data_IF_372958208544
#
_entry.id   IF_372958208544
#
_cell.length_a   1.000
_cell.length_b   1.000
_cell.length_c   1.000
_cell.angle_alpha   90.00
_cell.angle_beta   90.00
_cell.angle_gamma   90.00
#
_symmetry.space_group_name_H-M   'P 1'
#
loop_
_entity.id
_entity.type
_entity.pdbx_description
1 polymer ?
#
# COMPACT_ATOMS: atom_id res chain seq x y z
N UNK A 1 19.83 7.25 7.58
CA UNK A 1 19.62 5.76 7.46
C UNK A 1 19.26 5.40 6.32
N UNK A 2 19.69 4.12 6.08
CA UNK A 2 20.03 3.01 5.07
C UNK A 2 18.25 2.58 5.24
N UNK A 3 17.27 2.39 3.64
CA UNK A 3 16.22 2.50 3.76
C UNK A 3 15.63 0.85 3.13
N UNK A 4 15.75 -0.09 3.74
CA UNK A 4 15.63 -1.67 4.14
C UNK A 4 14.90 -1.80 2.81
N UNK A 5 13.85 -1.13 2.58
CA UNK A 5 12.73 -1.31 1.85
C UNK A 5 13.44 -1.18 0.11
N UNK A 6 13.46 0.12 0.34
CA UNK A 6 14.33 0.82 -1.04
C UNK A 6 16.03 -0.08 -1.59
N UNK A 7 16.40 -0.07 -0.66
CA UNK A 7 17.41 -0.88 -1.38
C UNK A 7 17.18 -2.43 -1.41
N UNK A 8 16.49 -2.89 -0.65
CA UNK A 8 15.95 -4.21 -1.24
C UNK A 8 15.00 -4.27 -2.59
N UNK A 9 14.45 -2.81 -3.06
CA UNK A 9 13.85 -2.92 -4.20
C UNK A 9 15.05 -2.78 -5.30
N UNK A 10 15.84 -1.84 -4.78
CA UNK A 10 16.91 -1.90 -6.03
C UNK A 10 17.54 -2.58 -6.23
N UNK A 11 18.03 -3.36 -5.32
CA UNK A 11 18.73 -5.22 -5.55
C UNK A 11 18.35 -5.54 -6.29
N UNK A 12 16.63 -6.04 -6.37
CA UNK A 12 15.96 -6.91 -6.99
C UNK A 12 15.91 -6.75 -8.59
N UNK A 13 15.62 -5.17 -8.49
CA UNK A 13 15.24 -4.48 -9.81
C UNK A 13 16.57 -4.79 -10.85
N UNK A 14 18.05 -4.21 -10.16
CA UNK A 14 19.03 -4.68 -10.79
C UNK A 14 19.34 -5.62 -11.04
N UNK A 15 18.99 -7.48 -10.65
CA UNK A 15 19.26 -8.41 -11.04
C UNK A 15 18.44 -9.13 -12.45
N UNK A 16 17.30 -8.25 -12.32
CA UNK A 16 16.12 -8.46 -13.38
C UNK A 16 16.93 -8.27 -14.95
N UNK A 17 17.17 -9.42 -15.95
CA UNK A 17 17.35 -8.71 -17.07
C UNK A 17 16.66 -7.63 -17.90
N UNK A 18 17.00 -7.04 -18.73
CA UNK A 18 16.11 -5.85 -19.06
C UNK A 18 15.02 -5.95 -20.04
N UNK A 19 14.91 -6.94 -20.60
CA UNK A 19 13.59 -7.80 -21.32
C UNK A 19 12.33 -7.86 -19.98
N UNK A 20 12.38 -8.78 -19.05
CA UNK A 20 11.75 -8.98 -18.08
C UNK A 20 11.34 -7.91 -17.17
N UNK A 21 12.00 -6.78 -17.18
CA UNK A 21 12.57 -5.74 -16.47
C UNK A 21 11.40 -4.60 -16.96
N UNK A 22 11.43 -4.40 -17.92
CA UNK A 22 10.27 -3.22 -19.28
C UNK A 22 9.32 -4.02 -19.24
N UNK A 23 9.43 -5.32 -19.47
CA UNK A 23 8.20 -5.88 -19.47
C UNK A 23 6.90 -5.94 -18.25
N UNK A 24 7.68 -5.84 -17.12
CA UNK A 24 7.27 -5.63 -15.37
C UNK A 24 6.81 -4.29 -15.21
N UNK A 25 7.51 -3.63 -15.57
CA UNK A 25 6.93 -1.63 -15.98
C UNK A 25 6.09 -1.45 -16.66
N UNK A 26 5.98 -2.03 -17.77
CA UNK A 26 4.77 -2.17 -18.77
C UNK A 26 3.67 -2.86 -17.91
N UNK A 27 3.60 -3.58 -17.51
CA UNK A 27 2.28 -4.19 -17.10
C UNK A 27 2.02 -3.73 -15.36
N UNK A 28 3.22 -3.32 -14.60
CA UNK A 28 2.57 -2.12 -13.50
C UNK A 28 2.00 -1.05 -14.13
N UNK A 29 2.64 -0.05 -14.81
CA UNK A 29 2.10 1.42 -15.93
C UNK A 29 0.63 0.94 -15.99
N UNK A 30 0.45 0.20 -17.03
CA UNK A 30 -1.12 0.01 -17.69
C UNK A 30 -2.01 -0.53 -16.07
N UNK A 31 -1.64 -1.54 -15.05
CA UNK A 31 -2.41 -1.73 -14.52
C UNK A 31 -2.80 -0.79 -13.06
N UNK A 32 -2.12 -0.05 -12.94
CA UNK A 32 -1.95 1.14 -12.12
C UNK A 32 -2.78 2.20 -12.97
N UNK A 33 -2.67 2.70 -13.93
CA UNK A 33 -3.55 3.31 -14.50
C UNK A 33 -4.76 3.07 -14.80
N UNK A 34 -5.56 1.49 -14.58
CA UNK A 34 -6.41 1.28 -14.43
C UNK A 34 -7.43 0.86 -12.88
N UNK A 35 -6.25 0.94 -12.30
CA UNK A 35 -7.09 0.40 -10.96
C UNK A 35 -6.94 2.01 -10.20
N UNK A 36 -6.04 2.41 -10.56
CA UNK A 36 -5.32 3.48 -9.52
C UNK A 36 -5.97 4.92 -10.13
N UNK A 37 -5.78 5.15 -11.42
CA UNK A 37 -6.07 6.19 -12.01
C UNK A 37 -4.90 7.18 -12.16
N UNK A 38 -3.51 6.02 -12.25
CA UNK A 38 -2.36 7.03 -11.74
C UNK A 38 -1.33 5.93 -12.07
N UNK A 39 -0.30 6.24 -13.18
CA UNK A 39 0.82 5.22 -13.72
C UNK A 39 1.54 5.85 -12.42
N UNK A 40 2.42 4.25 -11.63
CA UNK A 40 3.44 4.27 -11.11
C UNK A 40 4.20 3.19 -11.85
N UNK A 41 6.02 4.13 -10.95
CA UNK A 41 6.88 2.91 -11.78
C UNK A 41 6.83 1.86 -10.72
N UNK A 42 7.57 0.85 -11.18
CA UNK A 42 8.02 -1.01 -10.81
C UNK A 42 8.33 -0.79 -9.13
N UNK A 43 9.05 0.12 -9.31
CA UNK A 43 9.72 0.89 -7.84
C UNK A 43 8.98 0.50 -6.87
N UNK A 44 8.24 1.80 -6.92
CA UNK A 44 6.99 2.41 -6.16
C UNK A 44 6.34 1.61 -5.88
N UNK A 45 5.72 0.69 -7.14
CA UNK A 45 4.57 -0.85 -6.30
C UNK A 45 5.34 -1.50 -5.32
N UNK A 46 6.36 -2.21 -6.03
CA UNK A 46 7.50 -3.29 -4.96
C UNK A 46 7.13 -2.51 -3.31
N UNK A 47 7.66 -1.16 -3.59
CA UNK A 47 7.94 -0.09 -2.19
C UNK A 47 6.58 -0.73 -1.38
N UNK A 48 5.32 0.05 -2.16
CA UNK A 48 3.95 -0.08 -1.47
C UNK A 48 3.05 -1.38 -1.27
N UNK A 49 3.71 -2.61 -1.82
CA UNK A 49 3.65 -3.64 -1.29
C UNK A 49 4.29 -4.25 -0.32
N UNK A 50 5.30 -3.84 -0.29
CA UNK A 50 6.39 -3.72 0.97
C UNK A 50 5.85 -3.14 1.89
N UNK A 51 5.46 -2.19 2.31
CA UNK A 51 4.78 -1.34 2.89
C UNK A 51 3.70 -1.89 3.70
N UNK A 52 2.71 -2.82 2.38
CA UNK A 52 1.19 -2.65 2.68
C UNK A 52 1.76 -4.14 4.17
N UNK A 53 2.90 -5.14 3.31
CA UNK A 53 2.75 -6.34 4.26
C UNK A 53 3.50 -6.15 5.47
N UNK A 54 4.68 -5.07 5.78
CA UNK A 54 4.52 -4.50 6.99
C UNK A 54 3.13 -4.27 7.91
N UNK A 55 2.42 -3.51 7.15
CA UNK A 55 1.31 -3.06 8.08
C UNK A 55 0.14 -4.46 8.33
N UNK A 56 0.01 -5.49 7.56
CA UNK A 56 -0.83 -6.58 7.62
C UNK A 56 0.25 -7.67 8.63
N UNK A 57 1.89 -7.23 8.75
CA UNK A 57 1.83 -8.15 9.86
C UNK A 57 1.94 -7.83 11.02
N UNK A 58 1.17 -6.62 11.56
CA UNK A 58 1.29 -5.90 12.84
C UNK A 58 0.81 -6.80 13.87
N UNK A 59 -0.18 -7.96 13.91
CA UNK A 59 -0.37 -8.92 14.35
C UNK A 59 -0.21 -10.09 13.92
N UNK A 60 0.72 -10.08 12.78
CA UNK A 60 0.68 -11.82 12.09
C UNK A 60 -0.09 -11.70 10.73
N UNK A 61 0.77 -11.82 9.84
CA UNK A 61 0.40 -12.29 8.53
C UNK A 61 -0.79 -13.74 8.10
N UNK A 62 -2.04 -13.01 8.45
CA UNK A 62 -3.01 -14.06 8.07
C UNK A 62 -3.06 -15.30 6.27
N UNK A 63 -3.54 -16.17 6.52
CA UNK A 63 -3.48 -17.02 5.73
C UNK A 63 -4.04 -16.31 4.27
N UNK A 64 -5.07 -15.24 4.74
CA UNK A 64 -6.10 -14.73 3.86
C UNK A 64 -5.41 -13.67 2.81
N UNK A 65 -4.69 -13.04 3.55
CA UNK A 65 -3.44 -11.94 3.29
C UNK A 65 -3.01 -12.42 2.29
N UNK A 66 -1.86 -13.59 3.09
CA UNK A 66 -0.80 -13.74 2.08
C UNK A 66 -1.11 -14.37 0.97
N UNK A 67 -2.43 -14.99 0.53
CA UNK A 67 -3.15 -15.02 -0.90
C UNK A 67 -3.44 -13.48 -1.52
N UNK A 68 -3.76 -12.95 -1.08
CA UNK A 68 -4.23 -11.90 -1.94
C UNK A 68 -3.07 -11.01 -2.06
N UNK A 69 -1.94 -11.06 -1.37
CA UNK A 69 -0.20 -10.71 -1.86
C UNK A 69 -0.26 -10.99 -3.27
N UNK A 70 -0.18 -12.66 -2.88
CA UNK A 70 0.43 -13.33 -4.43
C UNK A 70 -0.54 -12.76 -5.26
N UNK A 71 -1.82 -12.73 -5.09
CA UNK A 71 -3.05 -12.54 -5.82
C UNK A 71 -3.01 -10.75 -6.65
N UNK A 72 -2.38 -10.61 -5.82
CA UNK A 72 -2.02 -8.70 -6.30
C UNK A 72 -1.42 -8.55 -7.25
N UNK A 73 0.03 -9.55 -6.56
CA UNK A 73 1.75 -9.55 -7.36
C UNK A 73 1.16 -10.27 -8.89
N UNK A 74 0.62 -10.84 -9.03
CA UNK A 74 0.00 -11.90 -10.18
C UNK A 74 -0.59 -11.16 -11.03
N UNK A 75 -1.40 -10.34 -10.29
CA UNK A 75 -2.38 -9.12 -11.22
C UNK A 75 -1.69 -8.12 -11.70
N UNK A 76 -0.74 -7.36 -10.82
CA UNK A 76 0.09 -6.32 -11.78
C UNK A 76 1.35 -6.79 -12.61
N UNK A 77 1.05 -8.44 -13.19
CA UNK A 77 2.36 -8.86 -14.18
C UNK A 77 3.59 -9.02 -13.30
N UNK A 78 3.76 -9.14 -12.16
CA UNK A 78 4.97 -9.36 -11.43
C UNK A 78 5.82 -10.72 -11.89
N UNK A 79 7.11 -10.41 -12.13
CA UNK A 79 8.05 -11.57 -12.36
C UNK A 79 7.95 -12.60 -10.83
N UNK A 80 7.74 -14.10 -11.59
CA UNK A 80 8.35 -14.67 -10.06
C UNK A 80 9.23 -14.52 -9.41
N UNK A 81 10.73 -14.15 -9.65
CA UNK A 81 11.72 -13.83 -8.97
C UNK A 81 11.06 -12.68 -8.05
N UNK A 82 10.49 -12.14 -8.38
CA UNK A 82 10.25 -10.15 -7.75
C UNK A 82 9.00 -10.68 -6.59
N UNK A 83 8.36 -11.43 -6.60
CA UNK A 83 7.10 -12.17 -6.61
C UNK A 83 7.77 -12.91 -4.92
N UNK A 84 8.58 -13.41 -4.91
CA UNK A 84 9.13 -14.35 -4.00
C UNK A 84 10.17 -13.34 -3.26
N UNK A 85 11.11 -12.55 -3.95
CA UNK A 85 11.57 -11.40 -3.12
C UNK A 85 10.68 -10.99 -2.40
N UNK A 86 9.65 -10.50 -2.99
CA UNK A 86 8.33 -9.94 -1.74
C UNK A 86 8.01 -10.68 -0.24
N UNK A 87 7.72 -11.55 -0.56
CA UNK A 87 7.66 -12.79 0.02
C UNK A 87 8.44 -13.49 1.30
N UNK A 88 9.53 -13.33 0.84
CA UNK A 88 11.09 -13.83 1.78
C UNK A 88 11.29 -12.11 2.51
N UNK A 89 11.06 -11.09 2.08
CA UNK A 89 10.95 -9.98 2.77
C UNK A 89 10.63 -9.74 4.18
N UNK A 90 11.85 -9.77 5.10
CA UNK A 90 10.96 -9.83 6.92
C UNK A 90 10.98 -7.94 6.91
N UNK A 91 9.90 -8.24 6.91
CA UNK A 91 9.11 -6.61 7.87
C UNK A 91 9.81 -6.56 9.04
N UNK A 92 10.36 -7.55 10.45
CA UNK A 92 10.98 -7.23 11.63
C UNK A 92 12.03 -6.44 11.43
N UNK A 93 12.63 -6.07 10.16
CA UNK A 93 13.28 -5.10 10.71
C UNK A 93 12.92 -3.69 10.14
N UNK A 94 11.63 -3.48 9.53
CA UNK A 94 11.40 -2.26 9.81
C UNK A 94 10.59 -1.58 10.81
N UNK A 95 10.98 -0.05 10.65
CA UNK A 95 10.19 1.08 11.36
C UNK A 95 9.35 1.77 10.62
N UNK A 96 8.39 2.08 11.23
CA UNK A 96 7.44 3.03 10.45
C UNK A 96 7.74 4.13 9.92
N UNK A 97 9.24 5.11 10.32
CA UNK A 97 10.17 5.92 9.42
C UNK A 97 10.42 5.78 8.38
N UNK A 98 10.60 4.16 7.97
CA UNK A 98 11.08 3.68 6.89
C UNK A 98 9.68 3.80 5.64
N UNK A 99 8.82 3.54 5.89
CA UNK A 99 7.67 3.84 5.49
C UNK A 99 7.68 5.20 5.06
N UNK A 100 7.49 5.94 5.93
CA UNK A 100 7.46 7.64 5.66
C UNK A 100 7.98 8.10 4.88
N UNK A 101 9.52 7.79 4.53
CA UNK A 101 10.51 8.08 3.57
C UNK A 101 10.11 7.56 1.96
N UNK A 102 9.33 6.90 2.17
CA UNK A 102 8.94 6.12 0.47
C UNK A 102 8.63 6.97 -0.41
N UNK A 103 7.63 7.82 0.24
CA UNK A 103 6.78 8.86 -0.92
C UNK A 103 6.65 10.46 -0.34
N UNK A 104 6.68 11.19 -1.35
CA UNK A 104 6.55 12.96 -0.75
C UNK A 104 4.97 12.97 -0.23
N UNK A 105 5.46 14.18 0.50
CA UNK A 105 4.33 14.25 1.35
C UNK A 105 2.71 14.69 0.63
N UNK A 106 1.78 14.97 1.34
CA UNK A 106 0.55 15.28 1.23
C UNK A 106 -0.40 14.95 0.07
N UNK A 107 -0.90 14.74 -1.00
CA UNK A 107 -1.50 14.34 -2.00
C UNK A 107 -1.06 12.58 -2.12
N UNK A 108 0.37 12.48 -2.77
CA UNK A 108 1.27 10.73 -2.82
C UNK A 108 1.20 10.49 -1.65
N UNK A 109 1.21 10.78 -0.05
CA UNK A 109 1.21 10.10 1.06
C UNK A 109 -0.16 9.84 1.83
N UNK A 110 -1.03 10.54 1.09
CA UNK A 110 -2.65 9.85 1.26
C UNK A 110 -2.88 8.71 0.84
N UNK A 111 -2.44 8.91 -0.51
CA UNK A 111 -2.65 7.64 -1.90
C UNK A 111 -1.73 6.68 -1.45
N UNK A 112 -0.68 6.63 -0.28
CA UNK A 112 0.30 5.37 -0.57
C UNK A 112 -0.73 4.92 1.08
N UNK A 113 -0.85 5.41 1.82
CA UNK A 113 -1.43 5.15 2.82
C UNK A 113 -2.58 4.36 2.82
N UNK A 114 -3.79 4.92 1.95
CA UNK A 114 -4.77 4.29 1.52
C UNK A 114 -4.87 2.76 1.00
N UNK A 115 -3.67 3.26 0.13
CA UNK A 115 -3.35 1.95 -0.96
C UNK A 115 -3.08 0.52 -0.04
N UNK A 116 -1.96 0.86 1.13
CA UNK A 116 -1.38 -0.46 2.08
C UNK A 116 -2.67 -0.45 3.00
N UNK A 117 -3.39 0.45 3.28
CA UNK A 117 -4.76 0.04 4.38
C UNK A 117 -5.82 -0.88 3.55
N UNK A 118 -6.00 -0.80 2.34
CA UNK A 118 -6.91 -1.60 1.41
C UNK A 118 -6.13 -2.92 1.51
N UNK A 119 -4.88 -2.83 1.47
CA UNK A 119 -4.14 -4.33 1.08
C UNK A 119 -4.30 -5.20 2.76
N UNK A 120 -4.15 -4.20 3.91
CA UNK A 120 -4.25 -5.05 5.39
C UNK A 120 -5.48 -5.28 5.28
N UNK A 121 -6.86 -4.48 5.24
CA UNK A 121 -7.90 -4.67 5.07
C UNK A 121 -8.25 -5.90 4.44
N UNK A 122 -7.65 -6.75 3.61
CA UNK A 122 -8.06 -7.73 2.75
C UNK A 122 -9.02 -8.89 3.34
N UNK A 123 -8.40 -9.21 4.70
CA UNK A 123 -9.41 -10.03 5.67
C UNK A 123 -10.45 -9.52 6.74
N UNK A 124 -9.98 -8.24 6.82
CA UNK A 124 -10.35 -6.63 7.64
C UNK A 124 -9.20 -6.04 8.24
N UNK A 125 -9.59 -5.84 8.82
CA UNK A 125 -8.70 -4.57 9.51
C UNK A 125 -8.56 -4.55 10.93
N UNK A 126 -7.96 -5.24 11.45
CA UNK A 126 -8.10 -5.51 13.17
C UNK A 126 -7.18 -3.61 13.54
N UNK A 127 -7.37 -3.88 14.96
CA UNK A 127 -7.01 -2.86 15.72
C UNK A 127 -5.08 -2.53 16.23
N UNK A 128 -4.70 -3.60 15.78
CA UNK A 128 -3.15 -3.68 16.25
C UNK A 128 -2.87 -2.90 14.54
N UNK A 129 -3.58 -3.71 13.32
CA UNK A 129 -2.69 -3.15 12.09
C UNK A 129 -3.32 -1.73 12.03
N UNK A 130 -4.47 -1.18 12.64
CA UNK A 130 -5.76 0.27 12.61
C UNK A 130 -4.18 1.11 13.51
N UNK A 131 -3.76 0.66 14.69
CA UNK A 131 -2.85 1.66 15.35
C UNK A 131 -1.47 1.45 14.74
N UNK A 132 -0.91 0.48 14.23
CA UNK A 132 -0.02 0.81 13.08
C UNK A 132 -0.04 1.87 11.71
N UNK A 133 -1.22 1.63 11.21
CA UNK A 133 -1.35 2.28 10.14
C UNK A 133 -1.54 4.14 10.88
N UNK A 134 -1.77 4.28 12.04
CA UNK A 134 -1.81 5.47 12.45
C UNK A 134 -0.37 5.77 12.65
N UNK A 135 0.65 5.17 12.81
CA UNK A 135 2.35 5.55 13.11
C UNK A 135 3.02 5.62 11.82
N UNK A 136 2.19 4.98 11.15
CA UNK A 136 2.55 4.84 9.18
C UNK A 136 2.21 6.34 9.01
N UNK A 137 0.98 6.58 9.11
CA UNK A 137 0.24 8.00 8.66
C UNK A 137 0.69 9.08 9.59
N UNK A 138 0.98 9.14 10.48
CA UNK A 138 1.80 10.15 10.93
C UNK A 138 3.82 10.92 10.73
N UNK A 139 4.41 9.63 10.09
CA UNK A 139 5.47 9.42 9.18
C UNK A 139 5.34 9.94 8.17
N UNK A 140 4.38 9.73 7.51
CA UNK A 140 3.56 10.27 5.74
C UNK A 140 3.29 11.71 6.13
N UNK A 141 3.12 12.23 7.05
CA UNK A 141 2.93 13.30 7.50
C UNK A 141 1.64 13.56 7.09
N UNK A 142 0.22 12.66 7.14
CA UNK A 142 -1.01 13.12 6.40
C UNK A 142 -1.60 13.11 8.19
N UNK A 143 -2.22 13.87 8.17
CA UNK A 143 -3.50 14.81 9.27
C UNK A 143 -4.14 13.40 9.93
N UNK A 144 -4.42 13.62 11.03
CA UNK A 144 -5.00 12.59 11.90
C UNK A 144 -6.51 12.27 11.89
N UNK A 145 -7.19 12.98 11.38
CA UNK A 145 -8.75 12.83 10.83
C UNK A 145 -8.76 12.17 9.29
N UNK A 146 -7.51 12.64 8.43
CA UNK A 146 -7.48 11.78 7.54
C UNK A 146 -7.00 10.29 7.55
N UNK A 147 -6.00 10.00 8.89
CA UNK A 147 -5.84 8.62 8.37
C UNK A 147 -6.96 7.88 9.43
N UNK A 148 -7.91 8.34 10.21
CA UNK A 148 -8.85 8.03 10.81
C UNK A 148 -10.34 7.26 9.53
N UNK A 149 -10.13 8.40 8.83
CA UNK A 149 -10.93 8.45 7.58
C UNK A 149 -10.57 7.00 6.56
N UNK A 150 -9.58 7.40 6.36
CA UNK A 150 -9.07 5.99 5.44
C UNK A 150 -8.89 4.73 6.06
N UNK A 151 -9.08 4.48 7.62
CA UNK A 151 -9.45 3.46 8.37
C UNK A 151 -10.25 2.64 8.38
N UNK A 152 -11.33 3.88 8.45
CA UNK A 152 -12.77 3.62 8.88
C UNK A 152 -13.20 3.09 6.89
N UNK A 153 -12.75 3.58 6.50
CA UNK A 153 -13.15 3.46 4.64
C UNK A 153 -12.61 2.34 4.13
N UNK A 154 -11.39 1.62 4.54
CA UNK A 154 -10.71 0.55 4.10
C UNK A 154 -11.60 -0.60 5.06
N UNK A 155 -12.29 -0.64 6.62
CA UNK A 155 -12.96 -1.30 7.30
C UNK A 155 -14.55 -1.45 6.24
N UNK A 156 -15.08 -0.32 5.72
CA UNK A 156 -15.90 -0.49 5.44
C UNK A 156 -15.90 -1.14 3.85
N UNK A 157 -14.91 -0.81 3.32
CA UNK A 157 -14.57 -1.69 1.95
C UNK A 157 -14.75 -2.57 2.02
N UNK A 158 -13.42 -3.64 2.85
CA UNK A 158 -13.65 -4.80 3.39
C UNK A 158 -15.24 -5.57 3.46
N UNK A 159 -15.97 -4.55 4.63
CA UNK A 159 -17.24 -5.24 4.79
C UNK A 159 -17.91 -5.26 3.46
N UNK A 160 -18.27 -4.06 2.73
CA UNK A 160 -18.80 -4.32 1.30
C UNK A 160 -18.59 -5.32 0.31
N UNK A 161 -17.20 -6.08 0.56
CA UNK A 161 -16.83 -6.51 -0.45
C UNK A 161 -17.47 -7.84 0.12
N UNK A 162 -17.23 -8.31 1.33
CA UNK A 162 -17.90 -9.78 1.85
C UNK A 162 -19.85 -9.56 1.41
N UNK A 163 -20.54 -8.78 1.56
CA UNK A 163 -21.56 -8.26 1.08
C UNK A 163 -21.64 -8.24 -0.21
N UNK A 164 -20.60 -8.42 -1.23
CA UNK A 164 -21.02 -8.25 -2.63
C UNK A 164 -21.73 -7.27 -2.88
N UNK A 165 -21.65 -6.04 -1.58
CA UNK A 165 -22.70 -5.05 -2.74
C UNK A 165 -21.67 -3.88 -3.08
N UNK A 166 -21.81 -4.20 -4.40
CA UNK A 166 -21.16 -3.38 -5.26
C UNK A 166 -21.40 -1.94 -5.65
N UNK A 167 -22.31 -1.57 -5.00
CA UNK A 167 -22.94 -0.34 -5.00
C UNK A 167 -22.26 1.00 -3.79
N UNK A 168 -22.42 0.12 -2.51
CA UNK A 168 -21.67 0.51 -1.57
C UNK A 168 -20.15 0.49 -1.23
N UNK A 169 -19.53 -0.50 -2.59
CA UNK A 169 -17.75 -0.18 -3.15
C UNK A 169 -17.91 0.73 -3.82
N UNK A 170 -18.81 1.35 -5.03
CA UNK A 170 -18.80 2.32 -5.95
C UNK A 170 -18.34 3.66 -4.98
N UNK A 171 -19.29 3.58 -3.81
CA UNK A 171 -19.56 4.88 -3.29
C UNK A 171 -18.22 5.13 -2.17
N UNK A 172 -17.92 4.40 -1.92
CA UNK A 172 -16.53 3.93 -0.52
C UNK A 172 -15.41 4.59 -1.56
N UNK A 173 -14.99 3.95 -2.76
CA UNK A 173 -14.18 4.52 -3.85
C UNK A 173 -14.17 6.17 -4.13
N UNK A 174 -15.61 6.48 -4.54
CA UNK A 174 -15.40 8.06 -4.81
C UNK A 174 -14.98 8.92 -3.25
N UNK A 175 -15.57 8.05 -2.10
CA UNK A 175 -15.35 9.03 -0.59
C UNK A 175 -13.51 8.91 -0.36
N UNK A 176 -13.07 7.65 -0.73
CA UNK A 176 -11.88 7.25 -0.74
C UNK A 176 -11.04 8.53 -1.65
N UNK A 177 -11.15 9.04 -2.64
CA UNK A 177 -10.71 9.41 -3.72
C UNK A 177 -10.95 11.00 -3.26
N UNK A 178 -11.99 11.18 -2.86
CA UNK A 178 -12.06 12.88 -2.15
C UNK A 178 -11.22 13.36 -0.94
N UNK A 179 -11.05 11.84 -0.23
CA UNK A 179 -9.91 12.16 1.11
C UNK A 179 -8.84 12.54 0.45
N UNK A 180 -8.30 11.42 -0.28
CA UNK A 180 -6.96 11.70 -0.97
C UNK A 180 -6.30 13.52 -1.73
N UNK A 181 -8.15 13.98 -2.19
CA UNK A 181 -7.96 15.07 -3.14
C UNK A 181 -7.96 16.01 -2.53
N UNK A 182 -8.55 15.76 -0.64
CA UNK A 182 -8.90 17.31 0.45
C UNK A 182 -7.11 17.82 0.34
N UNK A 183 -7.51 19.57 -0.03
CA UNK A 183 -6.06 20.19 0.36
C UNK A 183 -5.32 20.02 2.10
N UNK A 184 -3.79 19.81 2.00
CA UNK A 184 -3.74 19.78 3.25
C UNK A 184 -4.18 20.97 4.37
N UNK A 185 -4.80 20.80 5.53
CA UNK A 185 -4.93 21.70 6.26
C UNK A 185 -3.41 21.81 6.84
N UNK A 186 -3.35 22.83 7.07
CA UNK A 186 -2.00 23.29 8.18
C UNK A 186 -2.08 22.42 9.52
N UNK A 187 -0.97 21.88 10.12
CA UNK A 187 -0.91 21.38 10.98
C UNK A 187 -1.85 22.59 12.28
N UNK A 188 -2.63 22.76 13.01
CA UNK A 188 -2.77 23.52 14.25
C UNK A 188 -1.83 22.73 15.45
N UNK A 189 -0.52 23.73 15.31
CA UNK A 189 0.72 22.88 16.26
C UNK A 189 -0.23 23.39 17.80
N UNK A 190 -0.73 22.38 18.50
CA UNK A 190 -1.15 22.37 19.36
C UNK A 190 0.00 22.29 20.75
#
# INVERSE_FOLDING_TARGET
MSNPITETTAAILERLDPETRAAAEANVREFSSHALGQEVSLEYELNLIKAAKFLAAADGLSAVELRGLKAAMTQCGLPEAVQWHILEFDESQLHPSHIGALVERGRPARFFLSAILHFAALDGLSDDEAASARVVGWELDVHPSMIEALILEARANHEAQRHRDSAQQALLRDLRLAIIELPMQERETF
#
